data_IF_098706889821
#
_entry.id   IF_098706889821
#
_cell.length_a   1.000
_cell.length_b   1.000
_cell.length_c   1.000
_cell.angle_alpha   90.00
_cell.angle_beta   90.00
_cell.angle_gamma   90.00
#
_symmetry.space_group_name_H-M   'P 1'
#
loop_
_entity.id
_entity.type
_entity.pdbx_description
1 polymer ?
#
# COMPACT_ATOMS: atom_id res chain seq x y z
N UNK A 1 15.47 7.70 27.32
CA UNK A 1 14.67 6.01 26.51
C UNK A 1 13.26 6.41 26.57
N UNK A 2 12.24 6.81 27.12
CA UNK A 2 10.70 7.17 27.24
C UNK A 2 10.34 7.94 25.69
N UNK A 3 11.02 9.01 25.23
CA UNK A 3 11.25 9.58 23.91
C UNK A 3 11.20 8.84 22.72
N UNK A 4 12.28 7.97 22.57
CA UNK A 4 12.39 7.07 22.13
C UNK A 4 11.09 6.56 21.35
N UNK A 5 11.11 5.53 22.28
CA UNK A 5 9.99 5.13 22.43
C UNK A 5 8.15 5.62 21.77
N UNK A 6 7.78 6.66 22.80
CA UNK A 6 7.18 7.63 22.20
C UNK A 6 7.05 8.35 20.86
N UNK A 7 8.22 8.48 19.95
CA UNK A 7 8.71 8.63 18.78
C UNK A 7 7.77 7.61 17.77
N UNK A 8 8.63 6.54 18.17
CA UNK A 8 8.42 5.11 17.09
C UNK A 8 6.99 4.87 17.21
N UNK A 9 5.60 5.04 18.29
CA UNK A 9 4.73 4.58 18.63
C UNK A 9 3.62 6.06 17.24
N UNK A 10 4.29 7.47 17.43
CA UNK A 10 3.66 8.09 16.49
C UNK A 10 3.70 7.95 14.90
N UNK A 11 5.05 7.53 14.64
CA UNK A 11 5.01 6.52 13.65
C UNK A 11 4.40 5.20 12.86
N UNK A 12 4.00 4.68 13.97
CA UNK A 12 3.60 3.27 13.99
C UNK A 12 1.97 3.64 13.76
N UNK A 13 1.42 4.73 14.39
CA UNK A 13 -0.04 5.25 13.97
C UNK A 13 0.23 6.38 12.37
N UNK A 14 1.21 6.90 11.87
CA UNK A 14 1.09 7.69 10.85
C UNK A 14 1.23 6.64 10.00
N UNK A 15 1.73 5.12 9.96
CA UNK A 15 1.80 3.76 9.06
C UNK A 15 0.46 3.64 8.77
N UNK A 16 -0.51 3.07 9.70
CA UNK A 16 -1.92 2.76 9.98
C UNK A 16 -2.93 3.90 8.89
N UNK A 17 -2.22 5.18 9.59
CA UNK A 17 -3.48 6.14 9.44
C UNK A 17 -3.40 6.32 7.64
N UNK A 18 -2.00 5.82 7.06
CA UNK A 18 -1.64 6.13 5.78
C UNK A 18 -2.71 4.90 4.97
N UNK A 19 -2.09 3.74 5.39
CA UNK A 19 -2.33 2.72 5.03
C UNK A 19 -3.98 2.35 4.82
N UNK A 20 -4.86 2.95 5.89
CA UNK A 20 -6.13 3.16 5.74
C UNK A 20 -6.70 4.57 4.45
N UNK A 21 -5.55 5.17 4.37
CA UNK A 21 -6.08 6.67 3.41
C UNK A 21 -5.64 6.09 2.20
N UNK A 22 -4.67 4.87 1.85
CA UNK A 22 -4.70 4.17 0.40
C UNK A 22 -5.51 3.69 0.42
N UNK A 23 -6.09 2.67 1.30
CA UNK A 23 -7.46 1.75 1.44
C UNK A 23 -8.82 2.53 0.72
N UNK A 24 -8.67 4.12 1.66
CA UNK A 24 -9.82 4.72 0.99
C UNK A 24 -9.91 5.55 -0.24
N UNK A 25 -8.30 5.24 -0.52
CA UNK A 25 -8.22 5.98 -2.56
C UNK A 25 -8.66 4.98 -3.22
N UNK A 26 -8.65 3.55 -2.53
CA UNK A 26 -9.14 2.62 -3.36
C UNK A 26 -10.42 1.76 -3.31
N UNK A 27 -10.90 2.82 -3.11
CA UNK A 27 -12.49 2.91 -3.38
C UNK A 27 -12.58 3.79 -4.54
N UNK A 28 -11.67 4.41 -4.81
CA UNK A 28 -12.12 5.54 -6.47
C UNK A 28 -12.20 4.66 -7.33
N UNK A 29 -11.35 3.48 -7.85
CA UNK A 29 -11.03 3.06 -8.75
C UNK A 29 -12.05 1.73 -8.83
N UNK A 30 -12.39 1.49 -7.43
CA UNK A 30 -13.74 0.65 -7.13
C UNK A 30 -15.23 1.45 -7.28
N UNK A 31 -15.49 2.57 -8.03
CA UNK A 31 -16.18 3.12 -8.17
C UNK A 31 -16.36 3.23 -9.48
N UNK A 32 -14.97 3.57 -10.40
CA UNK A 32 -14.84 3.23 -12.15
C UNK A 32 -15.27 1.90 -12.39
N UNK A 33 -14.94 0.81 -11.53
CA UNK A 33 -15.51 -0.22 -11.93
C UNK A 33 -16.86 -0.52 -12.03
N UNK A 34 -17.47 -0.35 -11.16
CA UNK A 34 -19.18 0.17 -10.78
C UNK A 34 -19.50 0.83 -12.38
N UNK A 35 -19.17 1.76 -12.57
CA UNK A 35 -19.56 2.94 -13.79
C UNK A 35 -19.27 2.02 -15.03
N UNK A 36 -18.27 1.10 -15.05
CA UNK A 36 -17.47 0.78 -16.78
C UNK A 36 -18.50 -0.23 -16.60
N UNK A 37 -18.60 -1.11 -15.59
CA UNK A 37 -19.94 -2.64 -15.51
C UNK A 37 -21.31 -1.93 -15.41
N UNK A 38 -22.03 -1.14 -14.86
CA UNK A 38 -23.05 -0.07 -15.48
C UNK A 38 -23.13 -0.17 -17.25
N UNK A 39 -21.89 0.80 -17.78
CA UNK A 39 -22.11 1.32 -19.27
C UNK A 39 -22.06 0.11 -19.88
N UNK A 40 -21.46 -1.31 -19.66
CA UNK A 40 -20.91 -2.33 -19.99
C UNK A 40 -22.68 -2.93 -20.02
N UNK A 41 -23.60 -3.03 -18.84
CA UNK A 41 -24.34 -3.90 -19.10
C UNK A 41 -25.81 -2.81 -19.92
N UNK A 42 -25.97 -1.78 -19.75
CA UNK A 42 -26.88 -1.32 -20.25
C UNK A 42 -26.52 -0.60 -21.92
N UNK A 43 -25.07 -0.60 -21.92
CA UNK A 43 -24.59 -0.07 -23.63
C UNK A 43 -25.12 -1.38 -24.56
N UNK A 44 -26.46 -1.82 -25.03
CA UNK A 44 -26.82 -2.15 -26.08
C UNK A 44 -26.52 -1.85 -27.40
N UNK A 45 -25.51 -1.98 -28.20
CA UNK A 45 -25.31 -2.24 -29.31
C UNK A 45 -24.80 -1.13 -29.86
N UNK A 46 -24.06 -0.51 -29.60
CA UNK A 46 -22.50 0.28 -30.26
C UNK A 46 -21.68 0.26 -29.79
N UNK A 47 -20.78 -0.64 -30.69
CA UNK A 47 -19.33 -1.32 -30.35
C UNK A 47 -18.43 -0.61 -29.76
N UNK A 48 -18.47 0.98 -29.78
CA UNK A 48 -17.97 1.93 -29.24
C UNK A 48 -17.96 1.93 -27.63
N UNK A 49 -19.20 1.72 -27.53
CA UNK A 49 -19.68 2.06 -25.92
C UNK A 49 -19.19 0.67 -25.21
N UNK A 50 -19.12 -0.23 -25.37
CA UNK A 50 -18.94 -1.77 -25.08
C UNK A 50 -17.45 -1.86 -24.92
N UNK A 51 -16.45 -1.05 -25.92
CA UNK A 51 -15.11 -0.85 -25.85
C UNK A 51 -14.84 0.01 -24.76
N UNK A 52 -15.02 0.96 -24.12
CA UNK A 52 -14.79 1.98 -23.67
C UNK A 52 -15.12 1.42 -22.34
N UNK A 53 -16.56 0.78 -21.81
CA UNK A 53 -16.77 0.06 -20.80
C UNK A 53 -16.22 -0.99 -20.13
N UNK A 54 -15.84 -2.04 -21.10
CA UNK A 54 -14.45 -2.92 -21.30
C UNK A 54 -12.98 -2.28 -20.60
N UNK A 55 -12.45 -1.34 -21.47
CA UNK A 55 -11.66 -0.66 -20.68
C UNK A 55 -11.54 0.33 -19.51
N UNK A 56 -12.47 0.78 -19.26
CA UNK A 56 -12.53 1.79 -17.87
C UNK A 56 -12.65 0.15 -16.42
N UNK A 57 -14.15 -0.84 -17.17
CA UNK A 57 -13.62 -1.95 -15.61
C UNK A 57 -12.18 -2.39 -15.60
N UNK A 58 -11.61 -2.97 -16.80
CA UNK A 58 -10.32 -3.28 -17.14
C UNK A 58 -9.20 -2.65 -16.38
N UNK A 59 -9.16 -1.39 -16.69
CA UNK A 59 -8.35 -0.62 -15.97
C UNK A 59 -8.54 -0.51 -14.57
N UNK A 60 -9.59 0.06 -14.33
CA UNK A 60 -10.11 -0.08 -12.79
C UNK A 60 -9.62 -1.01 -11.60
N UNK A 61 -10.07 -2.70 -12.62
CA UNK A 61 -9.80 -3.46 -11.89
C UNK A 61 -8.58 -3.87 -11.49
N UNK A 62 -7.43 -3.80 -12.58
CA UNK A 62 -6.12 -3.67 -12.47
C UNK A 62 -5.19 -2.61 -11.04
N UNK A 63 -6.03 -1.39 -11.44
CA UNK A 63 -5.42 -0.63 -10.49
C UNK A 63 -6.14 -0.88 -8.95
N UNK A 64 -7.39 -0.76 -8.54
CA UNK A 64 -7.98 -1.46 -7.45
C UNK A 64 -7.40 -2.86 -6.91
N UNK A 65 -6.75 -4.25 -8.00
CA UNK A 65 -6.49 -5.25 -7.13
C UNK A 65 -4.92 -4.53 -6.96
N UNK A 66 -3.64 -3.92 -7.41
CA UNK A 66 -2.77 -3.17 -7.29
C UNK A 66 -2.70 -2.16 -5.75
N UNK A 67 -3.88 -1.39 -5.89
CA UNK A 67 -3.49 -0.45 -4.69
C UNK A 67 -3.92 -1.40 -3.40
N UNK A 68 -5.44 -2.39 -3.07
CA UNK A 68 -5.29 -3.43 -2.42
C UNK A 68 -4.12 -4.32 -2.03
N UNK A 69 -3.15 -4.66 -2.64
CA UNK A 69 -1.93 -5.30 -2.81
C UNK A 69 -1.26 -4.57 -2.10
N UNK A 70 -0.79 -3.44 -2.38
CA UNK A 70 0.36 -2.87 -2.18
C UNK A 70 -0.14 -2.33 -0.73
N UNK A 71 -1.35 -1.41 -0.43
CA UNK A 71 -2.20 -1.44 1.48
C UNK A 71 -1.85 -2.52 1.84
N UNK A 72 -2.03 -3.41 1.78
CA UNK A 72 -2.11 -4.91 2.33
C UNK A 72 -0.49 -5.20 3.05
N UNK A 73 0.32 -5.06 1.90
CA UNK A 73 1.59 -4.98 1.65
C UNK A 73 2.04 -4.14 2.72
N UNK A 74 1.58 -2.75 2.76
CA UNK A 74 2.06 -2.11 3.75
C UNK A 74 1.67 -2.32 5.32
N UNK A 75 0.49 -2.25 5.20
CA UNK A 75 0.06 -2.90 6.80
C UNK A 75 0.67 -4.09 7.22
N UNK A 76 0.75 -4.74 6.71
CA UNK A 76 1.56 -6.06 6.78
C UNK A 76 3.09 -5.63 7.26
N UNK A 77 4.14 -4.75 6.48
CA UNK A 77 4.98 -4.62 6.54
C UNK A 77 5.40 -3.60 7.92
N UNK A 78 4.37 -3.00 8.19
CA UNK A 78 3.93 -2.04 9.95
C UNK A 78 3.84 -3.05 10.76
N UNK A 79 3.23 -4.22 10.53
CA UNK A 79 3.28 -5.47 11.79
C UNK A 79 4.13 -6.13 11.92
N UNK A 80 5.27 -6.48 10.60
CA UNK A 80 6.05 -7.42 10.74
C UNK A 80 7.37 -6.33 11.22
N UNK A 81 7.64 -5.49 11.26
CA UNK A 81 8.58 -4.23 11.63
C UNK A 81 7.76 -4.33 13.77
N UNK A 82 6.80 -4.07 13.96
CA UNK A 82 6.27 -4.45 15.21
C UNK A 82 6.84 -6.15 15.67
N UNK A 83 6.75 -7.25 14.79
CA UNK A 83 6.83 -8.20 15.39
C UNK A 83 8.32 -8.58 15.14
N UNK A 84 9.31 -7.83 14.77
CA UNK A 84 10.79 -8.13 14.54
C UNK A 84 10.85 -9.61 13.79
N UNK A 85 10.01 -9.51 12.73
CA UNK A 85 10.92 -11.03 11.90
C UNK A 85 10.55 -10.88 10.50
N UNK A 86 11.46 -11.49 10.09
CA UNK A 86 12.20 -11.89 8.38
C UNK A 86 12.33 -10.20 7.69
N UNK A 87 13.36 -10.18 8.27
CA UNK A 87 14.45 -8.52 7.38
C UNK A 87 14.56 -8.34 6.51
N UNK A 88 14.73 -9.32 5.01
CA UNK A 88 14.79 -9.26 3.99
C UNK A 88 13.07 -8.87 3.18
N UNK A 89 12.25 -9.57 4.02
CA UNK A 89 10.36 -9.78 3.09
C UNK A 89 10.24 -7.98 3.53
N UNK A 90 10.69 -7.47 4.58
CA UNK A 90 10.28 -6.47 5.09
C UNK A 90 11.40 -4.79 4.34
N UNK A 91 12.02 -5.36 4.01
CA UNK A 91 13.13 -4.09 3.32
C UNK A 91 12.75 -4.29 2.02
N UNK A 92 12.48 -5.42 1.02
CA UNK A 92 11.72 -5.58 -0.03
C UNK A 92 10.22 -4.73 -0.25
N UNK A 93 9.45 -4.97 0.94
CA UNK A 93 7.92 -4.13 0.82
C UNK A 93 8.27 -2.60 1.12
N UNK A 94 9.43 -2.15 1.79
CA UNK A 94 9.55 -0.99 1.65
C UNK A 94 10.04 -0.25 0.45
N UNK A 95 11.00 -0.91 -0.15
CA UNK A 95 11.26 -0.62 -1.44
C UNK A 95 10.18 -0.32 -2.47
N UNK A 96 9.49 -1.55 -2.73
CA UNK A 96 8.24 -1.17 -3.20
C UNK A 96 7.19 -0.11 -2.96
N UNK A 97 7.20 0.08 -1.79
CA UNK A 97 6.07 0.72 -1.58
C UNK A 97 6.56 2.55 -2.09
N UNK A 98 8.13 2.49 -2.03
CA UNK A 98 8.73 4.16 -2.40
C UNK A 98 8.62 4.20 -3.84
N UNK A 99 7.71 3.27 -4.35
CA UNK A 99 7.10 3.58 -6.11
C UNK A 99 5.61 3.88 -5.81
N UNK A 100 5.41 4.00 -5.05
CA UNK A 100 3.84 4.19 -4.79
C UNK A 100 3.42 6.02 -4.88
N UNK A 101 4.46 6.45 -5.13
CA UNK A 101 4.36 8.03 -4.54
C UNK A 101 4.88 8.95 -3.38
N UNK A 102 4.92 9.97 -2.59
CA UNK A 102 6.01 11.41 -1.73
C UNK A 102 5.38 10.35 -0.64
N UNK A 103 3.86 9.95 -0.52
CA UNK A 103 3.56 8.94 0.82
C UNK A 103 4.27 7.95 1.09
N UNK A 104 4.13 6.95 0.16
CA UNK A 104 5.22 5.82 -0.45
C UNK A 104 6.71 5.44 -0.11
N UNK A 105 7.44 6.77 -0.96
CA UNK A 105 8.88 7.34 -0.47
C UNK A 105 8.82 7.37 1.08
N UNK A 106 8.21 8.71 1.82
CA UNK A 106 8.28 8.85 3.37
C UNK A 106 8.62 7.96 3.90
N UNK A 107 7.35 6.71 3.57
CA UNK A 107 6.85 5.51 4.32
C UNK A 107 8.31 4.19 4.01
N UNK A 108 8.54 4.31 2.85
CA UNK A 108 9.59 3.24 2.32
C UNK A 108 11.26 3.43 3.24
N UNK A 109 11.58 4.86 3.19
CA UNK A 109 12.78 5.45 3.40
C UNK A 109 12.82 5.24 5.06
N UNK A 110 11.62 5.75 5.60
CA UNK A 110 11.37 5.72 7.63
C UNK A 110 11.81 4.10 7.81
N UNK A 111 11.04 2.73 6.99
CA UNK A 111 10.86 1.62 7.34
C UNK A 111 12.88 1.50 7.15
N UNK A 112 13.20 2.12 5.95
CA UNK A 112 14.58 1.54 6.20
C UNK A 112 15.89 2.13 7.32
N UNK A 113 15.02 3.11 7.10
CA UNK A 113 16.01 4.46 8.80
C UNK A 113 16.21 3.43 10.01
N UNK A 114 14.60 2.60 10.21
CA UNK A 114 14.45 1.62 11.49
C UNK A 114 15.16 0.79 11.32
N UNK A 115 14.78 0.03 9.91
CA UNK A 115 15.49 -1.29 9.88
C UNK A 115 17.43 -1.45 10.12
N UNK A 116 17.65 -0.23 9.93
CA UNK A 116 19.29 0.00 9.81
C UNK A 116 20.29 0.76 11.20
N UNK A 117 18.68 0.58 11.84
CA UNK A 117 19.06 1.14 13.65
C UNK A 117 20.25 -0.39 14.43
N UNK A 118 20.79 -0.30 14.64
CA UNK A 118 21.86 -1.31 15.40
C UNK A 118 21.28 -2.27 16.31
N UNK A 119 20.11 -1.39 17.02
CA UNK A 119 19.22 -1.99 18.06
C UNK A 119 18.22 -3.09 17.02
N UNK A 120 18.13 -2.74 15.96
CA UNK A 120 16.89 -3.63 15.45
C UNK A 120 17.61 -4.72 14.73
N UNK A 121 18.55 -4.31 13.75
CA UNK A 121 19.64 -5.38 13.32
C UNK A 121 19.93 -6.67 14.31
N UNK A 122 20.05 -6.19 15.48
CA UNK A 122 20.59 -7.41 16.41
C UNK A 122 19.30 -7.90 16.65
N UNK A 123 18.16 -7.26 17.43
CA UNK A 123 16.99 -8.30 17.68
C UNK A 123 16.36 -9.09 16.48
N UNK A 124 16.97 -8.81 14.80
CA UNK A 124 16.97 -9.49 13.97
C UNK A 124 17.48 -10.81 13.84
N UNK A 125 18.64 -10.57 14.83
CA UNK A 125 20.06 -11.56 14.77
C UNK A 125 21.07 -11.58 13.82
N UNK A 126 20.70 -10.33 13.00
CA UNK A 126 22.22 -10.57 12.18
C UNK A 126 22.91 -9.32 12.90
N UNK A 127 24.00 -9.93 13.59
CA UNK A 127 25.19 -9.12 13.58
C UNK A 127 26.41 -8.55 12.82
#
# INVERSE_FOLDING_TARGET
MQTEQNNLRIFKILFIIKGIFTCLIALIPAIYICIGAFILHNGQNEGDEMLVGALFTGIGLLIFSFLIIMGVLTILAGIYLGQQRKYTFILVIAILNCLTGILGILLGIFTIIELNKPKVRELFGKT
#
